data_IF_813882823483
#
_entry.id   IF_813882823483
#
_cell.length_a   1.000
_cell.length_b   1.000
_cell.length_c   1.000
_cell.angle_alpha   90.00
_cell.angle_beta   90.00
_cell.angle_gamma   90.00
#
_symmetry.space_group_name_H-M   'P 1'
#
loop_
_entity.id
_entity.type
_entity.pdbx_description
1 polymer ?
#
# COMPACT_ATOMS: atom_id res chain seq x y z
N UNK A 1 -0.26 16.93 -21.94
CA UNK A 1 -0.27 17.56 -20.35
C UNK A 1 -0.97 18.32 -20.36
N UNK A 2 -1.63 18.25 -18.97
CA UNK A 2 -2.54 19.44 -19.15
C UNK A 2 -1.91 20.87 -18.90
N UNK A 3 -2.90 22.14 -19.08
CA UNK A 3 -2.41 22.90 -19.41
C UNK A 3 -1.91 23.90 -17.79
N UNK A 4 -0.75 24.63 -17.91
CA UNK A 4 -0.43 24.94 -16.41
C UNK A 4 -1.47 25.25 -15.55
N UNK A 5 -2.51 25.77 -15.81
CA UNK A 5 -3.33 26.24 -14.76
C UNK A 5 -4.02 24.77 -14.25
N UNK A 6 -4.44 23.96 -15.30
CA UNK A 6 -4.99 22.98 -14.82
C UNK A 6 -4.19 22.08 -14.12
N UNK A 7 -2.97 21.89 -14.35
CA UNK A 7 -1.72 21.53 -13.42
C UNK A 7 -2.02 21.75 -11.90
N UNK A 8 -1.83 23.29 -11.82
CA UNK A 8 -1.73 24.06 -10.46
C UNK A 8 -3.53 23.32 -9.55
N UNK A 9 -4.19 23.32 -10.42
CA UNK A 9 -5.43 23.06 -10.05
C UNK A 9 -5.69 21.72 -9.20
N UNK A 10 -4.90 21.14 -10.26
CA UNK A 10 -4.97 19.41 -9.41
C UNK A 10 -4.24 18.68 -8.30
N UNK A 11 -3.04 19.64 -8.23
CA UNK A 11 -1.91 19.82 -7.21
C UNK A 11 -2.29 20.55 -5.93
N UNK A 12 -3.57 21.81 -6.35
CA UNK A 12 -4.10 22.70 -5.05
C UNK A 12 -5.43 21.61 -4.97
N UNK A 13 -5.81 20.78 -5.54
CA UNK A 13 -6.90 20.11 -4.78
C UNK A 13 -6.29 18.65 -4.09
N UNK A 14 -5.43 18.38 -4.01
CA UNK A 14 -4.52 17.26 -3.52
C UNK A 14 -4.26 18.17 -2.10
N UNK A 15 -3.65 19.00 -1.87
CA UNK A 15 -3.20 19.64 -0.73
C UNK A 15 -4.72 20.09 -0.09
N UNK A 16 -5.74 20.60 -0.61
CA UNK A 16 -6.97 20.77 0.14
C UNK A 16 -7.74 19.73 0.65
N UNK A 17 -7.47 17.88 -0.06
CA UNK A 17 -7.99 17.16 0.57
C UNK A 17 -7.28 16.46 1.25
N UNK A 18 -5.84 17.08 1.38
CA UNK A 18 -5.25 16.77 2.45
C UNK A 18 -5.53 17.25 4.17
N UNK A 19 -5.75 18.26 3.68
CA UNK A 19 -6.33 19.17 4.82
C UNK A 19 -7.53 19.57 5.00
N UNK A 20 -8.24 18.79 4.67
CA UNK A 20 -9.65 17.87 4.62
C UNK A 20 -9.64 17.08 5.66
N UNK A 21 -8.63 16.05 5.46
CA UNK A 21 -7.98 14.43 5.93
C UNK A 21 -7.64 15.59 7.24
N UNK A 22 -6.93 16.34 7.21
CA UNK A 22 -6.20 16.16 9.10
C UNK A 22 -7.01 17.04 9.76
N UNK A 23 -8.07 18.01 9.34
CA UNK A 23 -9.20 18.92 9.96
C UNK A 23 -10.40 17.71 10.10
N UNK A 24 -10.51 16.56 9.64
CA UNK A 24 -11.88 16.14 10.42
C UNK A 24 -11.85 15.31 11.52
N UNK A 25 -13.11 16.03 12.15
CA UNK A 25 -13.11 15.25 13.93
C UNK A 25 -14.37 14.63 14.34
N UNK A 26 -14.51 14.37 12.90
CA UNK A 26 -15.98 13.39 13.10
C UNK A 26 -15.71 11.97 12.85
N UNK A 27 -17.29 10.85 13.02
CA UNK A 27 -16.80 9.84 13.20
C UNK A 27 -15.88 9.05 11.98
N UNK A 28 -15.60 7.93 12.19
CA UNK A 28 -14.71 7.41 10.58
C UNK A 28 -15.86 7.48 9.84
N UNK A 29 -14.68 7.61 8.12
CA UNK A 29 -16.00 7.42 6.97
C UNK A 29 -15.20 7.27 5.97
N UNK A 30 -15.60 7.14 4.89
CA UNK A 30 -14.54 6.68 4.08
C UNK A 30 -14.28 8.46 3.38
N UNK A 31 -12.77 8.63 2.43
CA UNK A 31 -12.26 9.46 1.92
C UNK A 31 -13.26 10.08 0.79
N UNK A 32 -14.35 9.36 0.39
CA UNK A 32 -15.20 9.81 -0.70
C UNK A 32 -15.97 10.86 -0.34
N UNK A 33 -16.53 10.76 0.87
CA UNK A 33 -17.18 11.96 1.58
C UNK A 33 -16.63 12.74 1.93
N UNK A 34 -15.40 13.43 1.72
CA UNK A 34 -14.65 14.77 1.43
C UNK A 34 -14.80 15.45 -0.05
N UNK A 35 -14.90 14.40 -0.96
CA UNK A 35 -14.61 14.67 -2.04
C UNK A 35 -16.12 15.00 -2.90
N UNK A 36 -16.17 16.28 -3.34
CA UNK A 36 -17.39 16.56 -4.43
C UNK A 36 -16.63 16.17 -6.15
N UNK A 37 -17.64 14.73 -6.53
CA UNK A 37 -17.76 14.44 -7.88
C UNK A 37 -17.64 15.22 -8.97
N UNK A 38 -18.21 16.18 -8.65
CA UNK A 38 -18.86 17.05 -9.72
C UNK A 38 -17.83 17.89 -10.29
N UNK A 39 -16.36 17.85 -9.49
CA UNK A 39 -15.39 18.60 -9.47
C UNK A 39 -14.51 18.05 -10.39
N UNK A 40 -13.49 18.00 -11.10
CA UNK A 40 -12.91 17.03 -12.04
C UNK A 40 -11.49 17.10 -11.10
N UNK A 41 -10.98 18.38 -10.75
CA UNK A 41 -9.58 18.43 -9.72
C UNK A 41 -10.16 17.64 -8.42
N UNK A 42 -11.03 17.37 -7.50
CA UNK A 42 -11.65 17.18 -6.87
C UNK A 42 -11.63 15.11 -7.28
N UNK A 43 -11.74 14.91 -7.87
CA UNK A 43 -12.10 13.44 -8.83
C UNK A 43 -10.25 13.14 -9.06
N UNK A 44 -9.55 13.96 -9.55
CA UNK A 44 -7.93 13.61 -9.51
C UNK A 44 -7.23 13.52 -8.25
N UNK A 45 -7.69 14.42 -7.39
CA UNK A 45 -7.26 13.95 -5.88
C UNK A 45 -7.32 12.96 -5.26
N UNK A 46 -8.99 12.43 -5.62
CA UNK A 46 -9.15 11.43 -4.74
C UNK A 46 -8.39 9.93 -5.82
N UNK A 47 -8.10 10.46 -6.79
CA UNK A 47 -7.71 9.25 -7.35
C UNK A 47 -6.05 8.63 -7.24
N UNK A 48 -5.70 10.31 -6.99
CA UNK A 48 -4.10 10.25 -6.52
C UNK A 48 -4.05 9.53 -5.01
N UNK A 49 -4.74 9.87 -3.80
CA UNK A 49 -4.45 9.29 -2.52
C UNK A 49 -5.31 8.29 -2.51
N UNK A 50 -6.00 7.76 -3.04
CA UNK A 50 -6.95 6.55 -3.30
C UNK A 50 -6.36 5.20 -4.13
N UNK A 51 -6.54 5.15 -5.69
CA UNK A 51 -5.88 4.25 -6.27
C UNK A 51 -4.54 3.74 -6.40
N UNK A 52 -3.82 5.18 -6.67
CA UNK A 52 -2.45 5.73 -6.99
C UNK A 52 -1.99 5.35 -5.49
N UNK A 53 -1.42 6.31 -4.76
CA UNK A 53 -0.86 6.24 -3.44
C UNK A 53 -1.01 4.92 -2.49
N UNK A 54 -2.61 4.43 -2.08
CA UNK A 54 -3.21 3.48 -1.02
C UNK A 54 -3.52 2.00 -1.81
N UNK A 55 -3.84 2.33 -3.29
CA UNK A 55 -3.88 0.65 -4.30
C UNK A 55 -5.14 0.65 -3.81
N UNK A 56 -6.29 1.67 -3.31
CA UNK A 56 -7.70 1.39 -2.92
C UNK A 56 -8.63 2.15 -3.61
N UNK A 57 -9.62 1.95 -3.65
CA UNK A 57 -10.51 2.81 -3.73
C UNK A 57 -11.05 4.18 -2.73
N UNK A 58 -11.24 5.38 -2.96
CA UNK A 58 -11.51 6.33 -1.94
C UNK A 58 -12.63 6.20 -1.47
N UNK A 59 -13.82 5.23 -1.20
CA UNK A 59 -14.65 4.66 -0.80
C UNK A 59 -14.43 3.49 0.45
N UNK A 60 -13.05 2.96 0.17
CA UNK A 60 -12.87 1.74 1.18
C UNK A 60 -11.64 2.44 1.85
N UNK A 61 -11.00 3.59 1.95
CA UNK A 61 -10.13 4.13 2.63
C UNK A 61 -10.74 5.02 4.12
N UNK A 62 -10.66 4.94 5.00
CA UNK A 62 -10.64 5.22 6.43
C UNK A 62 -9.84 6.82 6.76
N UNK A 63 -10.55 8.03 6.62
CA UNK A 63 -10.34 9.10 6.91
C UNK A 63 -9.33 9.20 8.51
N UNK A 64 -9.64 8.25 9.27
CA UNK A 64 -8.70 8.46 10.33
C UNK A 64 -7.82 7.45 10.51
N UNK A 65 -7.64 6.73 9.61
CA UNK A 65 -6.70 5.90 8.43
C UNK A 65 -5.46 6.61 7.75
N UNK A 66 -5.97 7.85 7.06
CA UNK A 66 -5.47 8.36 6.72
C UNK A 66 -4.37 9.44 7.32
N UNK A 67 -5.49 9.93 8.72
CA UNK A 67 -4.63 10.40 9.62
C UNK A 67 -3.48 9.83 10.44
N UNK A 68 -4.11 8.89 10.53
CA UNK A 68 -2.87 8.53 11.44
C UNK A 68 -1.54 7.41 10.78
N UNK A 69 -1.68 7.53 9.36
CA UNK A 69 -0.86 6.87 8.45
C UNK A 69 0.71 8.22 8.35
N UNK A 70 -0.02 9.39 8.44
CA UNK A 70 0.77 10.67 8.49
C UNK A 70 1.32 10.85 6.89
N UNK A 71 1.36 11.89 6.28
CA UNK A 71 1.67 11.83 4.90
C UNK A 71 3.08 13.14 5.35
N UNK A 72 4.21 12.44 5.34
CA UNK A 72 5.94 12.99 5.42
C UNK A 72 6.07 13.60 4.14
N UNK A 73 6.67 14.93 3.71
CA UNK A 73 7.30 15.66 2.68
C UNK A 73 8.44 15.70 2.65
N UNK A 74 9.27 15.37 2.32
CA UNK A 74 9.46 15.20 0.69
C UNK A 74 9.46 13.38 0.88
N UNK A 75 9.24 12.93 -0.13
CA UNK A 75 9.46 11.34 -0.49
C UNK A 75 10.78 11.00 -0.83
N UNK A 76 11.51 10.20 -0.73
CA UNK A 76 12.94 10.16 -1.07
C UNK A 76 12.92 9.10 -2.22
N UNK A 77 13.58 8.89 -3.67
CA UNK A 77 14.07 8.20 -3.94
C UNK A 77 15.29 7.24 -3.49
N UNK A 78 15.75 5.88 -3.75
CA UNK A 78 16.53 5.24 -3.41
C UNK A 78 17.46 5.22 -4.99
N UNK A 79 17.90 5.60 -4.92
CA UNK A 79 19.42 5.76 -6.37
C UNK A 79 19.61 4.12 -6.24
N UNK A 80 20.01 3.35 -5.43
CA UNK A 80 20.62 2.44 -5.86
C UNK A 80 19.49 1.01 -5.84
N UNK A 81 18.06 1.57 -5.55
CA UNK A 81 16.90 0.80 -5.18
C UNK A 81 16.93 0.26 -4.13
N UNK A 82 15.26 -0.22 -3.26
CA UNK A 82 15.24 -0.09 -2.28
C UNK A 82 15.72 -1.38 -1.07
N UNK A 83 15.58 -2.45 -2.59
CA UNK A 83 16.39 -3.73 -2.55
C UNK A 83 17.68 -3.62 -1.90
N UNK A 84 18.35 -2.66 -1.96
CA UNK A 84 19.74 -2.83 -1.84
C UNK A 84 19.67 -2.19 -0.21
N UNK A 85 18.94 -0.88 0.33
CA UNK A 85 18.82 -0.82 1.51
C UNK A 85 18.70 -2.22 2.72
N UNK A 86 17.38 -2.64 2.11
CA UNK A 86 17.28 -4.18 2.48
C UNK A 86 18.06 -4.79 3.12
N UNK A 87 18.89 -5.41 1.81
CA UNK A 87 20.14 -5.89 1.47
C UNK A 87 21.49 -5.68 3.02
N UNK A 88 21.02 -4.72 2.63
CA UNK A 88 22.38 -3.94 3.86
C UNK A 88 22.22 -3.90 5.61
N UNK A 89 20.49 -3.69 5.89
CA UNK A 89 19.42 -3.95 7.01
C UNK A 89 20.43 -5.60 7.42
N UNK A 90 19.90 -6.70 6.46
CA UNK A 90 20.47 -8.12 6.86
C UNK A 90 21.42 -8.22 6.90
N UNK A 91 22.76 -7.77 6.77
CA UNK A 91 23.66 -8.05 6.15
C UNK A 91 24.37 -8.92 7.97
N UNK A 92 24.97 -9.90 8.04
CA UNK A 92 25.05 -10.64 9.20
C UNK A 92 23.44 -11.50 9.80
N UNK A 93 22.89 -11.01 9.19
CA UNK A 93 21.32 -12.23 9.83
C UNK A 93 21.38 -13.47 8.87
N UNK A 94 20.98 -14.41 9.68
CA UNK A 94 21.25 -15.56 8.78
C UNK A 94 19.95 -15.71 8.15
N UNK A 95 19.56 -15.91 6.60
CA UNK A 95 18.64 -15.72 6.16
C UNK A 95 18.26 -17.13 5.53
N UNK A 96 17.44 -17.83 5.58
CA UNK A 96 17.35 -19.40 4.50
C UNK A 96 16.24 -18.74 3.84
N UNK A 97 16.60 -18.75 2.30
CA UNK A 97 15.46 -18.43 1.42
C UNK A 97 14.69 -19.60 0.61
N UNK A 98 13.97 -19.79 -0.08
CA UNK A 98 13.39 -20.75 -0.47
C UNK A 98 13.04 -21.85 0.41
N UNK A 99 12.51 -21.06 1.42
CA UNK A 99 12.28 -22.17 2.58
C UNK A 99 10.39 -21.44 2.81
N UNK A 100 9.37 -21.96 2.68
CA UNK A 100 8.33 -21.54 2.39
C UNK A 100 7.67 -22.61 4.00
N UNK A 101 7.30 -21.05 4.88
CA UNK A 101 6.52 -22.05 6.00
C UNK A 101 4.99 -22.45 5.81
N UNK A 102 4.97 -23.69 6.61
CA UNK A 102 3.55 -24.55 6.29
C UNK A 102 2.63 -24.26 7.24
N UNK A 103 3.28 -24.71 9.04
CA UNK A 103 2.80 -24.31 9.97
C UNK A 103 3.80 -23.18 10.82
N UNK A 104 2.88 -23.17 12.15
CA UNK A 104 3.91 -22.33 13.26
C UNK A 104 2.50 -22.98 14.60
N UNK A 105 3.65 -23.82 14.96
CA UNK A 105 2.99 -24.34 16.44
C UNK A 105 3.57 -23.88 17.47
N UNK A 106 2.49 -22.87 18.85
CA UNK A 106 3.34 -22.38 19.82
C UNK A 106 2.55 -22.80 21.08
N UNK A 107 2.10 -24.51 21.01
CA UNK A 107 1.37 -24.97 22.22
C UNK A 107 2.17 -25.46 23.03
N UNK A 108 3.32 -25.65 22.59
CA UNK A 108 5.01 -26.01 23.02
C UNK A 108 5.55 -24.80 23.99
N UNK A 109 6.87 -25.47 25.12
CA UNK A 109 7.67 -24.47 25.39
C UNK A 109 8.33 -23.85 24.50
N UNK A 110 8.55 -24.47 23.25
CA UNK A 110 9.76 -23.91 22.42
C UNK A 110 8.16 -23.77 20.59
N UNK A 111 8.26 -22.52 20.17
CA UNK A 111 7.69 -22.48 18.98
C UNK A 111 8.60 -23.07 17.72
N UNK A 112 7.17 -23.94 17.13
CA UNK A 112 8.18 -24.93 16.25
C UNK A 112 7.65 -24.36 14.77
N UNK A 113 8.41 -24.32 13.63
CA UNK A 113 8.34 -23.77 12.46
C UNK A 113 8.46 -24.72 11.66
N UNK A 114 7.23 -25.40 10.71
CA UNK A 114 7.47 -26.51 10.06
C UNK A 114 7.77 -25.85 8.25
N UNK A 115 8.76 -25.86 7.77
CA UNK A 115 9.14 -25.36 6.40
C UNK A 115 9.17 -26.44 5.25
N UNK A 116 8.90 -26.35 4.51
CA UNK A 116 9.68 -27.24 3.42
C UNK A 116 11.17 -28.02 3.10
N UNK A 117 11.65 -27.50 3.91
CA UNK A 117 13.41 -28.28 4.03
C UNK A 117 13.63 -28.21 5.44
N UNK A 118 12.42 -28.11 6.17
CA UNK A 118 12.16 -28.76 8.06
C UNK A 118 11.74 -28.19 9.04
N UNK A 119 11.95 -28.77 9.98
CA UNK A 119 11.44 -27.80 11.16
C UNK A 119 12.93 -26.98 12.12
N UNK A 120 12.48 -25.62 12.45
CA UNK A 120 13.22 -24.69 13.12
C UNK A 120 12.50 -24.69 14.25
N UNK A 121 12.80 -24.90 15.53
CA UNK A 121 12.60 -24.27 16.84
C UNK A 121 13.31 -23.36 17.58
N UNK A 122 12.59 -22.56 18.26
CA UNK A 122 12.83 -21.15 18.74
C UNK A 122 12.42 -20.94 19.81
N UNK A 123 12.72 -20.15 20.68
CA UNK A 123 11.47 -19.37 21.90
C UNK A 123 10.98 -18.45 21.98
N UNK A 124 10.64 -17.48 20.61
CA UNK A 124 9.78 -16.94 20.11
C UNK A 124 10.07 -16.91 18.13
N UNK A 125 8.58 -16.44 17.78
CA UNK A 125 8.33 -16.32 16.24
C UNK A 125 8.07 -15.09 16.37
N UNK A 126 8.47 -14.28 15.43
CA UNK A 126 7.78 -13.10 14.31
C UNK A 126 7.27 -13.24 12.64
N UNK A 127 5.95 -13.14 12.99
CA UNK A 127 5.47 -13.03 11.90
C UNK A 127 5.10 -12.01 11.06
N UNK A 128 5.74 -11.67 9.61
CA UNK A 128 5.85 -10.63 9.50
C UNK A 128 5.67 -10.87 7.89
N UNK A 129 4.57 -11.85 7.69
CA UNK A 129 3.76 -11.92 6.13
C UNK A 129 2.56 -11.00 6.12
N UNK A 130 2.71 -10.65 4.73
CA UNK A 130 1.21 -9.96 4.30
C UNK A 130 -0.10 -10.12 4.69
N UNK A 131 -1.21 -9.27 5.51
CA UNK A 131 -2.43 -9.93 6.29
C UNK A 131 -2.72 -10.93 4.58
N UNK A 132 -2.69 -10.92 3.39
CA UNK A 132 -2.90 -11.33 2.18
C UNK A 132 -2.18 -12.60 2.26
N UNK A 133 -1.12 -13.18 2.62
CA UNK A 133 -0.82 -14.25 3.10
C UNK A 133 -1.51 -14.84 4.46
N UNK A 134 -2.08 -14.38 5.39
CA UNK A 134 -2.53 -15.46 6.57
C UNK A 134 -4.06 -15.05 6.27
N UNK A 135 -4.86 -14.27 5.04
CA UNK A 135 -6.40 -14.41 4.52
C UNK A 135 -6.26 -15.69 3.92
N UNK A 136 -5.03 -16.05 2.86
CA UNK A 136 -5.47 -17.07 2.25
C UNK A 136 -4.81 -18.69 2.95
N UNK A 137 -4.75 -18.29 4.42
CA UNK A 137 -4.86 -19.61 5.21
C UNK A 137 -3.72 -20.64 4.34
N UNK A 138 -2.29 -19.90 3.81
CA UNK A 138 -1.86 -20.69 3.17
C UNK A 138 -0.56 -21.26 4.52
N UNK A 139 -0.08 -20.75 5.60
CA UNK A 139 -0.08 -21.50 6.90
C UNK A 139 -1.17 -21.68 7.94
N UNK A 140 -0.19 -22.51 8.73
CA UNK A 140 -1.50 -22.98 9.80
C UNK A 140 -0.80 -22.58 10.95
N UNK A 141 -1.81 -22.44 12.38
CA UNK A 141 -1.45 -21.44 13.14
C UNK A 141 -1.98 -23.19 14.05
N UNK A 142 -0.84 -23.16 15.24
CA UNK A 142 -1.47 -23.69 16.29
C UNK A 142 -1.24 -23.41 17.40
N UNK A 143 -2.04 -22.89 18.73
CA UNK A 143 -3.20 -22.85 18.40
C UNK A 143 -3.69 -21.79 16.92
N UNK A 144 -4.87 -22.10 17.27
CA UNK A 144 -4.98 -21.16 15.34
C UNK A 144 -5.25 -19.99 16.07
N UNK A 145 -4.86 -18.51 14.95
CA UNK A 145 -5.27 -17.51 15.64
C UNK A 145 -6.20 -16.79 16.29
N UNK A 146 -6.41 -15.71 17.23
CA UNK A 146 -7.02 -15.02 18.24
C UNK A 146 -8.60 -14.51 16.71
N UNK A 147 -9.62 -15.16 17.26
CA UNK A 147 -11.27 -14.15 16.69
C UNK A 147 -10.72 -12.93 16.45
N UNK A 148 -10.26 -12.01 17.18
CA UNK A 148 -10.40 -10.41 17.16
C UNK A 148 -8.63 -10.36 15.99
N UNK A 149 -7.91 -11.00 15.97
CA UNK A 149 -6.97 -11.00 15.05
C UNK A 149 -7.99 -11.68 13.15
N UNK A 150 -8.43 -12.53 13.64
CA UNK A 150 -9.15 -12.71 12.21
C UNK A 150 -10.27 -11.50 11.58
N UNK A 151 -10.38 -11.51 12.72
CA UNK A 151 -11.20 -10.29 12.17
C UNK A 151 -10.90 -8.93 11.84
N UNK A 152 -9.87 -8.64 12.33
CA UNK A 152 -8.85 -7.11 12.03
C UNK A 152 -8.33 -7.56 10.60
N UNK A 153 -7.54 -9.00 10.03
CA UNK A 153 -7.56 -9.27 8.82
C UNK A 153 -8.56 -9.21 8.08
N UNK A 154 -10.17 -9.65 8.13
CA UNK A 154 -10.96 -9.00 7.22
C UNK A 154 -11.18 -7.79 7.26
N UNK A 155 -10.89 -6.88 7.77
CA UNK A 155 -11.00 -5.11 7.79
C UNK A 155 -9.63 -4.76 7.09
N UNK A 156 -8.59 -5.38 7.03
CA UNK A 156 -7.41 -4.60 6.43
C UNK A 156 -7.12 -5.52 4.92
N UNK A 157 -7.96 -5.65 3.97
CA UNK A 157 -7.72 -6.35 2.43
C UNK A 157 -6.63 -5.41 2.26
N UNK A 158 -6.17 -6.33 1.49
CA UNK A 158 -4.20 -5.88 0.65
C UNK A 158 -4.87 -4.53 -0.42
N UNK A 159 -4.19 -3.46 -0.73
CA UNK A 159 -4.68 -2.56 -2.15
C UNK A 159 -4.27 -3.55 -3.49
N UNK A 160 -4.62 -3.08 -4.45
CA UNK A 160 -4.18 -3.64 -5.48
C UNK A 160 -3.14 -2.59 -6.21
N UNK A 161 -2.11 -2.38 -6.36
CA UNK A 161 -1.01 -1.75 -7.15
C UNK A 161 -0.36 -3.21 -7.98
N UNK A 162 -0.49 -2.06 -9.01
CA UNK A 162 0.35 -2.76 -10.08
C UNK A 162 1.54 -2.23 -11.02
N UNK A 163 2.39 -2.48 -11.35
CA UNK A 163 3.50 -1.53 -11.71
C UNK A 163 3.79 -2.03 -13.36
N UNK A 164 3.86 -1.26 -14.58
CA UNK A 164 4.22 -1.69 -16.22
C UNK A 164 5.59 -1.05 -15.91
N UNK A 165 6.73 -1.84 -16.17
CA UNK A 165 8.03 -0.91 -16.42
C UNK A 165 8.28 -1.09 -17.96
N UNK A 166 8.00 0.11 -18.66
CA UNK A 166 8.65 0.02 -20.13
C UNK A 166 10.24 0.24 -20.35
N UNK A 167 11.22 -0.02 -20.68
CA UNK A 167 12.44 0.13 -21.34
C UNK A 167 12.40 0.66 -22.61
N UNK A 168 12.71 2.21 -22.95
CA UNK A 168 12.94 2.61 -24.20
C UNK A 168 14.52 3.17 -24.99
N UNK A 169 14.73 2.70 -25.87
CA UNK A 169 16.19 2.94 -26.34
C UNK A 169 16.59 3.89 -26.78
N UNK A 170 15.55 5.14 -27.03
CA UNK A 170 15.61 6.51 -27.06
C UNK A 170 14.33 7.13 -26.09
N UNK A 171 14.75 8.47 -25.58
CA UNK A 171 14.12 9.30 -24.88
C UNK A 171 12.35 9.46 -25.99
N UNK A 172 11.00 9.37 -25.04
CA UNK A 172 9.78 9.57 -25.62
C UNK A 172 9.90 11.00 -25.97
N UNK A 173 9.34 11.29 -27.54
CA UNK A 173 9.49 12.94 -27.11
C UNK A 173 8.03 13.50 -26.85
N UNK A 174 8.02 14.58 -26.23
CA UNK A 174 7.03 14.92 -25.58
C UNK A 174 6.72 14.97 -24.00
N UNK A 175 7.77 13.61 -23.55
CA UNK A 175 7.73 13.55 -22.35
C UNK A 175 9.35 13.77 -21.67
N UNK A 176 8.88 14.39 -19.92
CA UNK A 176 9.87 14.49 -19.38
C UNK A 176 11.09 13.77 -19.35
N UNK A 177 12.32 13.91 -19.18
CA UNK A 177 13.34 13.24 -18.92
C UNK A 177 13.66 12.23 -17.35
N UNK A 178 12.80 13.13 -16.55
CA UNK A 178 12.58 12.46 -15.38
C UNK A 178 11.06 13.38 -14.73
N UNK A 179 10.57 12.89 -13.80
CA UNK A 179 9.44 13.26 -12.99
C UNK A 179 7.88 12.22 -13.60
N UNK A 180 6.88 12.65 -13.03
CA UNK A 180 5.40 12.15 -13.37
C UNK A 180 5.09 13.00 -14.65
N UNK A 181 4.21 11.66 -14.78
CA UNK A 181 3.39 11.84 -15.81
C UNK A 181 1.76 11.08 -15.52
N UNK A 182 1.03 11.77 -15.36
CA UNK A 182 -0.36 11.53 -15.11
C UNK A 182 -1.47 11.63 -16.18
N UNK A 183 -2.09 10.72 -16.46
CA UNK A 183 -3.32 11.00 -17.44
C UNK A 183 -4.31 11.25 -16.56
N UNK A 184 -5.11 12.22 -16.88
CA UNK A 184 -6.31 12.89 -16.29
C UNK A 184 -7.27 11.91 -17.57
N UNK A 185 -7.95 11.32 -17.33
CA UNK A 185 -8.97 10.43 -17.88
C UNK A 185 -10.40 11.31 -17.37
N UNK A 186 -10.55 12.22 -18.55
CA UNK A 186 -11.90 12.30 -18.66
C UNK A 186 -13.14 11.33 -18.66
N UNK A 187 -14.05 11.02 -17.63
CA UNK A 187 -14.68 10.14 -17.77
C UNK A 187 -15.52 10.24 -19.18
N UNK A 188 -15.44 9.33 -19.90
CA UNK A 188 -15.77 9.30 -22.19
C UNK A 188 -16.47 8.10 -21.46
N UNK A 189 -17.58 7.96 -21.38
CA UNK A 189 -18.71 7.12 -21.55
C UNK A 189 -19.30 6.31 -20.24
N UNK A 190 -20.24 5.68 -20.09
CA UNK A 190 -21.35 5.22 -19.42
C UNK A 190 -20.42 4.37 -19.01
N UNK A 191 -20.18 3.65 -17.43
CA UNK A 191 -19.72 2.08 -17.33
C UNK A 191 -20.29 1.67 -18.15
N UNK A 192 -19.85 0.27 -18.85
CA UNK A 192 -20.08 -1.31 -19.69
C UNK A 192 -20.47 -1.71 -18.38
#
# INVERSE_FOLDING_TARGET
>A
RLPPHEETQALDAVDTLEQRIDAHQGADTALSTLVDPSLWAERWASETLGPLDAGADSRQLSIHGLQQHGLTRPNWLVREGFGTVVASLAQGVPVALGERVREIDSRGPRVRVQTTGGTVEATDCIVTVSTGVLRAESMRFLPGLPLDTLRALEALPMGHFAKIILDFDAPLPGLPTSGWVMESQAPSGPPM
#
